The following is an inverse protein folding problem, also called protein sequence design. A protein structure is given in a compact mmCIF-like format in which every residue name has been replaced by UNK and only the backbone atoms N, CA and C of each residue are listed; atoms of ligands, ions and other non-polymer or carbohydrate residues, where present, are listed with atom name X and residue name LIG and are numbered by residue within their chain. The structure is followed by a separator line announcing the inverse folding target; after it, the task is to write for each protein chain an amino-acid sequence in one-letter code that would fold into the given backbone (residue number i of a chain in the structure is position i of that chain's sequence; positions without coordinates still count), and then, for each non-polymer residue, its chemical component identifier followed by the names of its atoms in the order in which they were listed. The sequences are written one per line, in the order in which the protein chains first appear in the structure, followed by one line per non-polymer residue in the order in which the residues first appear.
data_IF_537149008774
#
_entry.id   IF_537149008774
#
_cell.length_a   1.000
_cell.length_b   1.000
_cell.length_c   1.000
_cell.angle_alpha   90.00
_cell.angle_beta   90.00
_cell.angle_gamma   90.00
#
_symmetry.space_group_name_H-M   'P 1'
#
loop_
_entity.id
_entity.type
_entity.pdbx_description
1 polymer ?
#
# COMPACT_ATOMS: atom_id res chain seq x y z
N UNK A 1 -4.60 16.05 2.84
CA UNK A 1 -4.17 15.28 1.30
C UNK A 1 -4.32 13.49 1.73
N UNK A 2 -5.05 12.70 0.86
CA UNK A 2 -5.13 11.35 0.94
C UNK A 2 -4.03 11.00 -0.06
N UNK A 3 -2.60 10.26 0.50
CA UNK A 3 -1.75 9.82 -0.46
C UNK A 3 -1.87 8.31 -0.85
N UNK A 4 -1.92 7.61 -1.60
CA UNK A 4 -1.35 6.49 -2.23
C UNK A 4 0.02 6.21 -2.79
N UNK A 5 0.57 5.57 -2.35
CA UNK A 5 2.01 5.41 -2.64
C UNK A 5 2.74 3.96 -3.06
N UNK A 6 3.35 3.50 -4.37
CA UNK A 6 3.52 2.47 -4.64
C UNK A 6 5.30 2.38 -4.65
N UNK A 7 5.40 1.17 -4.46
CA UNK A 7 6.75 0.89 -3.63
C UNK A 7 6.78 0.11 -2.80
N UNK A 8 8.18 -0.31 -2.59
CA UNK A 8 8.59 -1.64 -1.79
C UNK A 8 8.39 -1.00 -0.44
N UNK A 9 8.20 -1.67 0.73
CA UNK A 9 8.95 -1.08 2.36
C UNK A 9 8.35 0.06 3.01
N UNK A 10 7.38 1.38 2.26
CA UNK A 10 7.10 2.36 2.59
C UNK A 10 6.21 2.53 4.08
N UNK A 11 5.60 1.15 4.24
CA UNK A 11 4.77 1.27 5.15
C UNK A 11 4.96 0.64 6.18
N UNK A 12 6.17 -0.20 6.31
CA UNK A 12 6.30 -1.26 7.46
C UNK A 12 5.80 -0.96 8.75
N UNK A 13 5.85 -2.24 9.15
CA UNK A 13 5.37 -2.18 10.68
C UNK A 13 6.39 -2.66 11.66
N UNK A 14 7.78 -3.32 11.50
CA UNK A 14 8.69 -3.85 11.77
C UNK A 14 9.91 -3.23 11.93
N UNK A 15 9.87 -1.22 11.58
CA UNK A 15 11.18 -0.42 11.84
C UNK A 15 11.16 -0.05 13.16
N UNK A 16 12.35 -0.33 13.36
CA UNK A 16 12.96 0.30 14.42
C UNK A 16 14.41 0.91 14.71
N UNK A 17 14.59 1.83 15.37
CA UNK A 17 16.11 2.00 15.33
C UNK A 17 17.36 0.99 15.54
N UNK A 18 16.49 0.20 16.91
CA UNK A 18 17.32 -0.83 17.14
C UNK A 18 17.38 -1.98 16.36
N UNK A 19 17.28 -1.54 15.43
CA UNK A 19 17.27 -2.93 14.12
C UNK A 19 18.70 -2.58 13.72
N UNK A 20 19.40 -1.52 13.61
CA UNK A 20 20.70 -1.07 14.01
C UNK A 20 21.53 -2.24 14.68
N UNK A 21 21.36 -2.46 16.31
CA UNK A 21 21.65 -3.82 16.91
C UNK A 21 22.23 -4.87 16.42
N UNK A 22 20.95 -5.35 15.27
CA UNK A 22 21.75 -6.31 14.24
C UNK A 22 22.42 -6.77 13.86
N UNK A 23 23.93 -5.70 13.89
CA UNK A 23 25.13 -5.53 13.23
C UNK A 23 25.83 -7.20 13.94
N UNK A 24 25.48 -7.66 15.02
CA UNK A 24 26.41 -8.58 15.34
C UNK A 24 25.53 -10.22 14.73
N UNK A 25 24.34 -9.95 14.32
CA UNK A 25 23.90 -11.46 12.87
C UNK A 25 25.28 -10.97 12.01
N UNK A 26 26.17 -10.73 11.81
CA UNK A 26 26.70 -10.72 10.56
C UNK A 26 26.52 -10.11 9.45
N UNK A 27 26.97 -10.58 8.60
CA UNK A 27 27.00 -10.03 7.07
C UNK A 27 25.37 -10.10 6.72
N UNK A 28 24.47 -10.49 7.12
CA UNK A 28 23.19 -9.95 6.93
C UNK A 28 22.36 -8.77 7.55
N UNK A 29 22.83 -8.06 8.74
CA UNK A 29 22.57 -7.07 8.95
C UNK A 29 21.68 -6.06 7.86
N UNK A 30 23.10 -5.88 6.97
CA UNK A 30 23.22 -5.25 5.22
C UNK A 30 21.14 -4.80 5.28
N UNK A 31 21.14 -6.00 5.59
CA UNK A 31 19.15 -6.26 5.11
C UNK A 31 18.35 -5.26 5.69
N UNK A 32 18.38 -4.83 6.80
CA UNK A 32 17.68 -4.01 7.87
C UNK A 32 18.09 -2.63 7.23
N UNK A 33 18.74 -1.85 6.69
CA UNK A 33 19.24 -0.67 5.56
C UNK A 33 19.01 -1.15 4.65
N UNK A 34 18.98 -2.02 3.85
CA UNK A 34 18.46 -2.50 2.07
C UNK A 34 17.04 -1.81 2.55
N UNK A 35 16.35 -2.20 3.32
CA UNK A 35 14.79 -2.78 3.61
C UNK A 35 13.97 -1.35 4.34
N UNK A 36 15.41 -0.56 4.84
CA UNK A 36 14.95 0.93 5.15
C UNK A 36 13.88 0.47 6.83
N UNK A 37 14.42 -0.77 7.48
CA UNK A 37 14.07 -1.00 9.05
C UNK A 37 14.65 -0.56 10.46
N UNK A 38 15.60 0.08 9.72
CA UNK A 38 16.16 0.91 10.85
C UNK A 38 15.77 2.33 10.66
N UNK A 39 14.50 2.70 10.53
CA UNK A 39 13.79 3.91 10.93
C UNK A 39 13.27 3.80 12.07
N UNK A 40 12.91 5.02 12.70
CA UNK A 40 12.85 4.84 13.95
C UNK A 40 10.76 4.92 13.59
N UNK A 41 10.71 5.26 12.27
CA UNK A 41 9.24 4.71 12.03
C UNK A 41 8.97 4.83 10.61
N UNK A 42 8.04 4.34 9.65
CA UNK A 42 8.15 3.67 8.64
C UNK A 42 7.81 5.54 7.70
N UNK A 43 8.52 5.64 6.40
CA UNK A 43 7.69 6.68 5.60
C UNK A 43 6.11 6.71 5.59
N UNK A 44 5.55 6.06 5.36
CA UNK A 44 4.07 6.48 5.13
C UNK A 44 3.10 6.96 6.75
N UNK A 45 3.99 6.74 7.64
CA UNK A 45 3.22 7.21 8.81
C UNK A 45 4.04 8.43 9.04
N UNK A 46 5.17 8.65 8.94
CA UNK A 46 5.98 9.90 9.09
C UNK A 46 5.76 11.24 8.03
N UNK A 47 4.52 10.90 7.16
CA UNK A 47 4.07 11.57 6.17
C UNK A 47 2.50 11.50 6.89
N UNK A 48 2.21 11.19 7.02
CA UNK A 48 0.79 11.11 7.95
C UNK A 48 0.52 11.83 9.17
N UNK A 49 1.49 11.57 10.20
CA UNK A 49 1.56 12.53 11.56
C UNK A 49 2.18 13.87 11.08
N UNK A 50 2.16 14.38 10.50
CA UNK A 50 2.78 15.46 10.03
C UNK A 50 2.13 17.12 9.88
N UNK A 51 2.24 17.36 11.19
CA UNK A 51 1.48 18.69 11.42
C UNK A 51 2.41 19.86 10.60
N UNK A 52 1.10 20.48 10.22
CA UNK A 52 1.18 21.59 9.13
C UNK A 52 1.41 21.09 7.73
N UNK A 53 1.39 19.90 7.78
CA UNK A 53 2.01 19.77 6.10
C UNK A 53 1.54 17.54 5.83
N UNK A 54 2.11 17.32 4.71
CA UNK A 54 1.91 15.77 5.08
C UNK A 54 0.80 15.30 4.36
N UNK A 55 0.18 13.83 4.93
CA UNK A 55 -1.06 13.51 4.51
C UNK A 55 -2.19 13.68 5.82
N UNK A 56 -3.15 13.49 5.17
CA UNK A 56 -4.22 13.02 6.42
C UNK A 56 -4.88 11.60 6.48
N UNK A 57 -4.34 10.80 5.70
CA UNK A 57 -4.27 9.36 5.52
C UNK A 57 -2.99 8.48 4.62
N UNK A 58 -2.06 7.52 4.82
CA UNK A 58 -1.71 7.50 3.79
C UNK A 58 -1.88 5.51 3.44
N UNK A 59 -1.69 5.28 1.98
CA UNK A 59 -1.96 3.48 1.34
C UNK A 59 -0.43 3.59 0.71
N UNK A 60 -0.21 2.48 1.38
CA UNK A 60 1.07 1.71 0.89
C UNK A 60 1.37 0.36 1.79
N UNK A 61 2.87 0.05 1.21
CA UNK A 61 3.00 -1.38 1.43
C UNK A 61 3.75 -1.29 2.41
N UNK A 62 3.80 -2.81 3.18
CA UNK A 62 4.50 -3.22 4.36
C UNK A 62 5.56 -4.13 4.01
N UNK A 63 5.71 -4.36 2.80
CA UNK A 63 6.51 -5.18 2.26
C UNK A 63 7.18 -5.16 0.84
N UNK A 64 8.04 -5.83 -0.20
CA UNK A 64 8.46 -6.07 -1.54
C UNK A 64 6.79 -5.94 -2.62
N UNK A 65 6.53 -4.68 -2.45
CA UNK A 65 6.03 -4.27 -3.43
C UNK A 65 6.03 -4.92 -5.47
N UNK A 66 5.27 -5.79 -5.67
CA UNK A 66 5.00 -6.33 -7.33
C UNK A 66 4.35 -5.56 -8.01
N UNK A 67 4.45 -6.24 -9.20
CA UNK A 67 3.72 -5.58 -10.56
C UNK A 67 3.99 -6.62 -11.92
N UNK A 68 3.31 -6.66 -12.49
CA UNK A 68 3.26 -7.21 -13.58
C UNK A 68 3.47 -6.67 -14.84
N UNK A 69 4.23 -7.33 -16.19
CA UNK A 69 4.60 -6.51 -17.05
C UNK A 69 4.06 -7.12 -18.16
N UNK A 70 3.96 -6.31 -19.38
CA UNK A 70 3.93 -7.16 -21.00
C UNK A 70 1.92 -7.32 -20.37
N UNK A 71 1.57 -8.45 -21.81
CA UNK A 71 0.30 -8.76 -21.86
C UNK A 71 0.52 -10.34 -21.92
N UNK A 72 0.62 -10.71 -20.85
CA UNK A 72 0.64 -12.39 -21.13
C UNK A 72 -0.51 -13.28 -21.40
N UNK A 73 -1.51 -12.66 -21.06
CA UNK A 73 -2.99 -13.30 -21.26
C UNK A 73 -3.63 -12.78 -22.71
N UNK A 74 -2.83 -12.15 -23.28
CA UNK A 74 -3.06 -11.85 -24.75
C UNK A 74 -4.75 -10.83 -24.76
N UNK A 75 -5.10 -9.85 -23.49
CA UNK A 75 -5.88 -9.21 -24.29
C UNK A 75 -6.03 -7.59 -24.40
N UNK A 76 -6.86 -6.44 -24.11
CA UNK A 76 -6.72 -5.47 -24.51
C UNK A 76 -6.21 -4.80 -23.80
N UNK A 77 -5.51 -5.04 -22.30
CA UNK A 77 -5.37 -4.11 -21.40
C UNK A 77 -3.77 -5.28 -20.74
N UNK A 78 -2.69 -3.79 -20.50
CA UNK A 78 -1.49 -4.30 -19.85
C UNK A 78 -1.82 -5.07 -18.90
N UNK A 79 -0.88 -5.83 -18.34
CA UNK A 79 -0.95 -6.54 -16.76
C UNK A 79 -0.63 -5.58 -16.24
N UNK A 80 0.31 -4.77 -15.95
CA UNK A 80 0.49 -3.82 -15.08
C UNK A 80 -0.76 -3.03 -14.71
N UNK A 81 -1.87 -3.14 -15.07
CA UNK A 81 -3.04 -2.52 -14.27
C UNK A 81 -3.93 -3.74 -14.39
N UNK A 82 -3.55 -4.97 -14.16
CA UNK A 82 -4.73 -5.87 -14.33
C UNK A 82 -4.06 -6.27 -12.66
N UNK A 83 -2.67 -6.59 -12.25
CA UNK A 83 -2.11 -7.72 -11.35
C UNK A 83 -1.21 -6.65 -10.61
N UNK A 84 -1.54 -7.09 -8.90
CA UNK A 84 -0.43 -6.78 -7.84
C UNK A 84 -1.14 -4.86 -7.53
N UNK A 85 0.11 -4.25 -7.11
CA UNK A 85 -0.42 -3.17 -7.15
C UNK A 85 -0.89 -2.39 -8.18
N UNK A 86 -0.60 -2.65 -9.65
CA UNK A 86 -0.92 -1.99 -10.21
C UNK A 86 -2.68 -1.87 -10.28
N UNK A 87 -3.64 -2.73 -10.16
CA UNK A 87 -4.81 -3.59 -9.77
C UNK A 87 -5.18 -2.76 -8.66
N UNK A 88 -5.15 -2.53 -7.23
CA UNK A 88 -5.14 -1.93 -6.71
C UNK A 88 -4.75 -0.32 -6.74
N UNK A 89 -3.97 0.24 -6.98
CA UNK A 89 -4.00 1.16 -7.22
C UNK A 89 -5.25 2.29 -8.98
N UNK A 90 -5.11 1.59 -9.89
CA UNK A 90 -6.33 1.46 -10.60
C UNK A 90 -7.75 1.18 -10.00
N UNK A 91 -7.89 0.36 -9.32
CA UNK A 91 -9.24 0.01 -8.63
C UNK A 91 -9.42 1.01 -7.90
N UNK A 92 -8.62 1.58 -6.65
CA UNK A 92 -8.43 2.55 -5.93
C UNK A 92 -9.06 4.01 -6.36
N UNK A 93 -8.63 4.23 -7.35
CA UNK A 93 -8.86 5.08 -8.29
C UNK A 93 -10.04 5.56 -8.67
N UNK A 94 -10.68 4.07 -9.47
CA UNK A 94 -11.52 3.96 -10.06
C UNK A 94 -12.80 4.09 -9.04
N UNK A 95 -12.70 3.32 -7.90
CA UNK A 95 -13.50 3.16 -6.74
C UNK A 95 -13.98 4.73 -6.45
N UNK A 96 -13.08 5.34 -6.12
CA UNK A 96 -13.62 6.96 -5.86
C UNK A 96 -13.97 8.00 -7.25
N UNK A 97 -13.33 7.63 -8.20
CA UNK A 97 -13.58 8.81 -9.43
C UNK A 97 -14.66 8.68 -10.13
N UNK A 98 -15.41 6.95 -10.41
CA UNK A 98 -16.38 6.37 -11.09
C UNK A 98 -17.32 6.18 -10.44
N UNK A 99 -17.05 5.25 -9.47
CA UNK A 99 -17.95 4.07 -8.56
C UNK A 99 -18.92 5.35 -7.41
N UNK A 100 -17.69 6.30 -7.02
CA UNK A 100 -18.43 7.40 -6.32
C UNK A 100 -18.30 7.09 -4.93
N UNK A 101 -17.29 6.19 -4.79
CA UNK A 101 -17.06 5.21 -2.72
C UNK A 101 -16.18 6.66 -2.17
N UNK A 102 -16.71 7.51 -1.34
CA UNK A 102 -16.12 8.32 -0.51
C UNK A 102 -15.40 8.56 0.47
N UNK A 103 -15.74 7.17 1.25
CA UNK A 103 -15.54 6.71 3.08
C UNK A 103 -13.92 6.11 2.17
N UNK A 104 -12.67 6.58 3.25
CA UNK A 104 -11.86 5.72 2.58
C UNK A 104 -11.34 4.65 3.01
N UNK A 105 -12.04 4.24 4.10
CA UNK A 105 -12.00 2.90 4.43
C UNK A 105 -12.86 1.58 3.99
N UNK A 106 -14.30 2.39 3.63
CA UNK A 106 -15.09 1.58 2.66
C UNK A 106 -14.07 1.58 1.20
N UNK A 107 -13.19 2.37 0.96
CA UNK A 107 -12.67 2.82 -0.72
C UNK A 107 -11.84 1.49 -0.76
N UNK A 108 -10.76 1.38 0.29
CA UNK A 108 -9.72 0.51 1.00
C UNK A 108 -10.28 -0.94 0.73
N UNK A 109 -11.00 -1.39 1.59
CA UNK A 109 -11.63 -2.76 1.78
C UNK A 109 -12.33 -2.81 0.47
N UNK A 110 -13.32 -2.25 -0.13
CA UNK A 110 -13.98 -2.66 -1.51
C UNK A 110 -12.75 -3.09 -2.62
N UNK A 111 -11.42 -2.31 -2.91
CA UNK A 111 -10.37 -2.45 -3.70
C UNK A 111 -9.86 -3.75 -3.73
N UNK A 112 -9.69 -3.84 -2.29
CA UNK A 112 -8.89 -5.29 -1.84
C UNK A 112 -10.01 -6.33 -2.12
N UNK A 113 -11.20 -6.45 -1.95
CA UNK A 113 -12.52 -7.47 -1.84
C UNK A 113 -12.37 -7.76 -3.68
N UNK A 114 -12.35 -6.79 -4.29
CA UNK A 114 -12.46 -6.42 -5.21
C UNK A 114 -11.07 -7.43 -6.24
N UNK A 115 -9.84 -7.86 -5.60
CA UNK A 115 -8.21 -8.21 -5.65
C UNK A 115 -8.94 -9.18 -5.60
N UNK A 116 -9.32 -9.47 -4.26
CA UNK A 116 -9.65 -11.19 -4.15
C UNK A 116 -10.63 -11.74 -4.83
N UNK A 117 -11.79 -11.47 -5.28
CA UNK A 117 -12.70 -12.07 -6.27
C UNK A 117 -12.39 -12.06 -7.46
N UNK A 118 -11.83 -11.06 -8.12
CA UNK A 118 -10.84 -10.95 -9.89
C UNK A 118 -9.32 -12.17 -9.21
N UNK A 119 -8.91 -12.51 -8.75
CA UNK A 119 -7.31 -12.91 -8.30
C UNK A 119 -7.28 -14.39 -7.52
N UNK A 120 -6.92 -15.13 -7.64
CA UNK A 120 -6.96 -16.26 -7.12
C UNK A 120 -6.23 -16.11 -5.80
N UNK A 121 -6.43 -15.48 -4.67
CA UNK A 121 -5.66 -15.31 -3.69
C UNK A 121 -4.94 -16.81 -2.86
N UNK A 122 -5.49 -17.92 -2.71
CA UNK A 122 -5.22 -18.87 -2.28
C UNK A 122 -4.61 -19.93 -3.02
N UNK A 123 -3.94 -19.64 -4.37
CA UNK A 123 -2.90 -20.37 -5.37
C UNK A 123 -1.72 -19.66 -5.48
N UNK A 124 -1.69 -18.51 -5.86
CA UNK A 124 -0.05 -17.94 -5.35
C UNK A 124 0.01 -16.85 -3.96
N UNK A 125 1.12 -17.22 -3.57
CA UNK A 125 1.30 -16.65 -2.56
C UNK A 125 1.36 -15.09 -2.81
N UNK A 126 2.12 -15.09 -3.91
CA UNK A 126 2.36 -13.13 -4.20
C UNK A 126 1.14 -12.33 -4.29
N UNK A 127 0.10 -12.91 -4.55
CA UNK A 127 -1.69 -12.62 -4.93
C UNK A 127 -1.91 -12.10 -3.34
N UNK A 128 -1.69 -13.69 -2.02
CA UNK A 128 -1.66 -13.20 -0.71
C UNK A 128 -1.22 -12.23 -0.60
N UNK A 129 -0.37 -12.20 -0.46
CA UNK A 129 0.89 -11.38 0.21
C UNK A 129 0.65 -9.53 -0.32
N UNK A 130 0.05 -9.34 -1.14
CA UNK A 130 -0.53 -8.55 -1.62
C UNK A 130 -1.60 -7.71 -1.24
N UNK A 131 -2.66 -8.93 -1.19
CA UNK A 131 -3.54 -7.93 -0.35
C UNK A 131 -3.27 -7.65 0.80
N UNK A 132 -2.29 -8.83 1.85
CA UNK A 132 -2.04 -8.77 3.33
C UNK A 132 -1.27 -7.05 3.29
N UNK A 133 -0.56 -6.68 2.51
CA UNK A 133 0.70 -5.65 2.54
C UNK A 133 0.27 -4.36 2.47
N UNK A 134 -0.91 -4.30 1.66
CA UNK A 134 -1.06 -3.15 1.12
C UNK A 134 -2.65 -2.21 2.32
N UNK A 135 -1.49 -1.47 3.03
CA UNK A 135 -1.90 -1.30 4.38
C UNK A 135 -2.75 0.30 4.11
N UNK A 136 -3.65 1.00 4.86
CA UNK A 136 -4.36 2.59 5.36
C UNK A 136 -3.59 2.78 6.66
N UNK A 137 -2.98 3.60 6.46
CA UNK A 137 -2.53 4.71 7.97
C UNK A 137 -3.16 5.90 8.02
N UNK A 138 -4.11 6.14 9.01
CA UNK A 138 -5.19 7.32 9.38
C UNK A 138 -6.48 6.74 9.40
N UNK A 139 -7.07 7.66 9.36
CA UNK A 139 -8.73 7.53 10.02
C UNK A 139 -9.55 6.97 8.83
N UNK A 140 -9.79 5.50 8.86
CA UNK A 140 -10.42 5.40 7.69
C UNK A 140 -11.90 5.46 7.40
N UNK A 141 -12.13 6.29 8.42
CA UNK A 141 -14.03 6.78 9.03
C UNK A 141 -14.02 8.18 7.51
N UNK A 142 -12.62 8.85 7.44
CA UNK A 142 -12.46 9.66 6.62
C UNK A 142 -13.26 9.70 5.15
N UNK A 143 -14.11 10.63 5.11
CA UNK A 143 -14.92 11.23 3.58
C UNK A 143 -13.67 12.22 2.30
N UNK A 144 -13.04 11.46 2.41
CA UNK A 144 -12.71 11.87 0.76
C UNK A 144 -13.51 12.92 0.03
N UNK A 145 -12.87 14.14 -0.64
CA UNK A 145 -13.71 15.70 -1.09
C UNK A 145 -14.23 16.04 0.53
N UNK A 146 -14.26 16.04 1.35
CA UNK A 146 -14.50 16.67 3.07
C UNK A 146 -16.23 16.54 3.15
N UNK A 147 -16.82 17.30 3.83
CA UNK A 147 -18.34 17.06 4.48
C UNK A 147 -18.36 18.24 4.07
N UNK A 148 -19.77 18.57 3.81
CA UNK A 148 -20.60 19.76 3.19
C UNK A 148 -20.11 20.53 4.82
N UNK A 149 -19.98 21.67 4.27
CA UNK A 149 -20.06 22.79 5.64
C UNK A 149 -21.39 22.93 6.00
N UNK A 150 -21.51 23.24 7.26
CA UNK A 150 -22.88 23.71 7.68
C UNK A 150 -23.50 25.19 7.18
#
# INVERSE_FOLDING_TARGET
PVCVVGGCHNCQFNVSIMNLLKVWEGAGWYEYIWKGETSPECWGWWITRKNGGGSIATLGYTGLDYFAIGNYDNDDLPDCVQYFSGFLHVNFFKGYGVEGIDILGELHVNTLIKYITTHNVYKDPIDCKTVEEWVLLGDPTLKIGGYASP
#
